data_IF_054713895289
#
_entry.id   IF_054713895289
#
_cell.length_a   1.000
_cell.length_b   1.000
_cell.length_c   1.000
_cell.angle_alpha   90.00
_cell.angle_beta   90.00
_cell.angle_gamma   90.00
#
_symmetry.space_group_name_H-M   'P 1'
#
loop_
_entity.id
_entity.type
_entity.pdbx_description
1 polymer ?
#
# COMPACT_ATOMS: atom_id res chain seq x y z
N UNK A 1 12.33 12.18 0.25
CA UNK A 1 11.19 11.98 0.16
C UNK A 1 10.78 11.56 1.54
N UNK A 2 10.10 13.02 2.20
CA UNK A 2 9.29 12.11 3.48
C UNK A 2 8.39 11.44 3.64
N UNK A 3 7.97 10.38 4.45
CA UNK A 3 7.12 9.11 4.16
C UNK A 3 5.81 10.53 4.63
N UNK A 4 4.98 10.86 3.99
CA UNK A 4 3.49 11.21 3.76
C UNK A 4 2.45 10.38 5.14
N UNK A 5 2.57 9.53 4.57
CA UNK A 5 1.42 8.38 4.97
C UNK A 5 2.24 6.77 5.07
N UNK A 6 1.69 6.48 6.45
CA UNK A 6 1.84 4.67 6.01
C UNK A 6 1.02 4.14 7.13
N UNK A 7 -0.08 3.01 6.20
CA UNK A 7 -0.83 2.22 6.81
C UNK A 7 -0.77 0.60 6.38
N UNK A 8 -1.67 0.12 7.44
CA UNK A 8 -1.54 -1.24 7.15
C UNK A 8 -3.06 -1.55 6.12
N UNK A 9 -2.69 -2.73 5.40
CA UNK A 9 -3.79 -3.63 4.34
C UNK A 9 -3.84 -5.06 4.32
N UNK A 10 -5.05 -5.84 4.61
CA UNK A 10 -4.79 -7.00 4.37
C UNK A 10 -4.96 -7.53 2.83
N UNK A 11 -4.31 -6.78 1.74
CA UNK A 11 -4.52 -6.99 0.66
C UNK A 11 -4.55 -5.79 -0.50
N UNK A 12 -4.41 -6.41 -1.66
CA UNK A 12 -3.89 -5.41 -2.74
C UNK A 12 -5.49 -4.23 -3.07
N UNK A 13 -6.30 -4.61 -2.84
CA UNK A 13 -8.09 -4.26 -3.25
C UNK A 13 -7.80 -2.96 -1.99
N UNK A 14 -8.17 -3.77 -0.88
CA UNK A 14 -7.80 -2.69 0.36
C UNK A 14 -7.38 -1.43 0.37
N UNK A 15 -5.76 -2.20 0.08
CA UNK A 15 -4.64 -0.80 -0.02
C UNK A 15 -4.97 0.43 -1.04
N UNK A 16 -5.75 -0.32 -2.10
CA UNK A 16 -6.23 0.55 -3.16
C UNK A 16 -7.76 1.38 -2.56
N UNK A 17 -8.70 1.03 -2.02
CA UNK A 17 -9.56 1.44 -1.51
C UNK A 17 -9.22 2.34 -0.84
N UNK A 18 -8.39 2.05 0.51
CA UNK A 18 -7.34 3.35 0.82
C UNK A 18 -7.15 4.37 0.67
N UNK A 19 -6.41 4.36 -0.14
CA UNK A 19 -6.09 5.28 -1.07
C UNK A 19 -5.96 6.69 -2.00
N UNK A 20 -7.55 5.59 -2.34
CA UNK A 20 -8.36 6.12 -3.58
C UNK A 20 -9.44 7.24 -2.25
N UNK A 21 -9.99 6.23 -0.45
CA UNK A 21 -10.71 7.24 0.08
C UNK A 21 -9.53 8.45 0.68
N UNK A 22 -8.22 8.20 0.83
CA UNK A 22 -7.55 9.03 1.46
C UNK A 22 -7.06 10.36 -0.28
N UNK A 23 -6.84 10.17 -1.30
CA UNK A 23 -6.24 10.58 -2.20
C UNK A 23 -6.77 10.83 -3.37
N UNK A 24 -8.45 9.77 -3.15
CA UNK A 24 -8.95 9.99 -4.46
C UNK A 24 -8.72 8.60 -5.56
N UNK A 25 -7.60 9.14 -6.71
CA UNK A 25 -7.50 8.13 -7.57
C UNK A 25 -5.94 7.56 -7.34
N UNK A 26 -6.01 6.35 -7.65
CA UNK A 26 -4.83 5.62 -7.01
C UNK A 26 -4.95 4.85 -8.57
N UNK A 27 -3.31 5.04 -9.27
CA UNK A 27 -3.28 4.76 -10.33
C UNK A 27 -2.19 3.09 -10.32
N UNK A 28 -2.57 2.30 -10.78
CA UNK A 28 -1.24 1.10 -10.62
C UNK A 28 -0.41 1.50 -11.55
N UNK A 29 0.70 1.61 -11.31
CA UNK A 29 1.91 1.58 -11.64
C UNK A 29 2.97 0.80 -11.85
N UNK A 30 2.86 -0.45 -11.31
CA UNK A 30 3.26 -1.78 -11.47
C UNK A 30 3.97 -2.11 -10.14
N UNK A 31 4.27 -3.56 -9.90
CA UNK A 31 5.26 -4.49 -8.69
C UNK A 31 6.65 -3.89 -9.08
N UNK A 32 7.66 -4.55 -8.20
CA UNK A 32 8.58 -4.79 -7.89
C UNK A 32 9.69 -5.77 -6.57
N UNK A 33 10.73 -5.95 -7.12
CA UNK A 33 11.02 -7.22 -6.51
C UNK A 33 11.70 -6.69 -4.65
N UNK A 34 11.34 -5.77 -4.50
CA UNK A 34 11.02 -4.95 -2.91
C UNK A 34 9.61 -4.31 -2.81
N UNK A 35 8.94 -4.18 -3.55
CA UNK A 35 7.32 -3.90 -3.15
C UNK A 35 6.65 -4.65 -4.24
N UNK A 36 5.62 -5.37 -2.92
CA UNK A 36 4.69 -5.90 -3.57
C UNK A 36 3.87 -4.98 -4.93
N UNK A 37 3.07 -4.46 -4.40
CA UNK A 37 2.97 -2.91 -5.44
C UNK A 37 2.88 -1.57 -5.28
N UNK A 38 2.95 -1.03 -6.13
CA UNK A 38 3.31 0.19 -6.19
C UNK A 38 1.78 1.20 -6.96
N UNK A 39 1.58 2.65 -6.69
CA UNK A 39 0.61 3.23 -6.87
C UNK A 39 0.87 4.78 -7.42
N UNK A 40 1.01 5.23 -8.30
CA UNK A 40 0.81 6.45 -8.43
C UNK A 40 -0.48 7.34 -7.69
N UNK A 41 -0.51 7.80 -6.45
CA UNK A 41 -1.73 8.88 -6.23
C UNK A 41 -1.69 10.20 -6.39
N UNK A 42 -2.14 10.96 -7.13
CA UNK A 42 -1.94 12.27 -7.48
C UNK A 42 -0.55 12.73 -7.98
N UNK A 43 0.65 13.41 -7.06
CA UNK A 43 1.45 13.44 -7.35
C UNK A 43 2.89 12.84 -6.33
N UNK A 44 2.35 11.86 -5.86
CA UNK A 44 2.45 11.03 -4.69
C UNK A 44 2.91 9.61 -5.10
N UNK A 45 3.78 8.68 -4.54
CA UNK A 45 3.97 7.09 -4.69
C UNK A 45 3.56 6.47 -3.20
N UNK A 46 2.59 5.38 -3.74
CA UNK A 46 2.11 4.62 -2.62
C UNK A 46 3.13 3.34 -3.14
N UNK A 47 3.54 3.17 -2.13
CA UNK A 47 4.30 1.31 -1.87
C UNK A 47 3.90 0.50 -1.05
N UNK A 48 3.69 -0.98 -1.33
CA UNK A 48 2.88 -1.75 -0.53
C UNK A 48 4.03 -2.46 -0.50
N UNK A 49 4.40 -2.80 0.54
CA UNK A 49 5.79 -3.52 1.05
C UNK A 49 5.55 -5.04 1.09
N UNK A 50 6.57 -5.84 1.11
CA UNK A 50 5.97 -7.82 1.15
C UNK A 50 5.10 -8.23 2.42
N UNK A 51 4.27 -8.78 2.01
CA UNK A 51 3.95 -9.35 3.21
C UNK A 51 4.80 -9.89 4.37
N UNK A 52 4.46 -9.25 5.74
CA UNK A 52 5.44 -9.50 6.61
C UNK A 52 4.52 -10.86 7.36
N UNK A 53 5.63 -11.59 8.21
CA UNK A 53 5.94 -12.84 8.37
C UNK A 53 4.31 -12.32 9.56
N UNK A 54 4.11 -10.99 9.81
CA UNK A 54 3.21 -11.19 11.30
C UNK A 54 1.46 -11.31 10.28
N UNK A 55 1.24 -11.97 10.93
CA UNK A 55 -0.65 -11.86 10.34
C UNK A 55 -1.50 -11.40 11.17
N UNK A 56 -2.51 -10.56 11.36
CA UNK A 56 -3.73 -10.31 11.64
C UNK A 56 -4.55 -11.71 12.71
N UNK A 57 -5.20 -11.24 14.16
CA UNK A 57 -5.91 -11.90 14.50
C UNK A 57 -6.97 -13.04 14.19
N UNK A 58 -7.14 -12.57 12.96
CA UNK A 58 -7.88 -13.57 11.99
C UNK A 58 -7.14 -14.27 10.84
N UNK A 59 -5.48 -14.68 11.18
CA UNK A 59 -4.22 -14.78 10.82
C UNK A 59 -4.30 -14.69 9.11
N UNK A 60 -4.67 -13.26 8.72
CA UNK A 60 -4.47 -12.67 7.29
C UNK A 60 -3.37 -12.21 7.50
N UNK A 61 -2.64 -11.93 6.35
CA UNK A 61 -1.43 -10.97 6.13
C UNK A 61 -1.77 -10.11 6.33
N UNK A 62 -0.60 -8.97 6.54
CA UNK A 62 -0.36 -8.17 6.73
C UNK A 62 0.30 -6.91 5.98
N UNK A 63 0.10 -6.58 4.94
CA UNK A 63 0.63 -5.69 4.24
C UNK A 63 1.19 -4.42 4.80
N UNK A 64 2.12 -3.70 4.74
CA UNK A 64 2.44 -1.77 4.97
C UNK A 64 2.44 -1.51 3.66
N UNK A 65 1.70 -0.23 3.68
CA UNK A 65 1.78 0.27 2.60
C UNK A 65 2.09 2.21 2.71
N UNK A 66 3.31 2.18 1.95
CA UNK A 66 3.85 3.44 2.27
C UNK A 66 3.74 4.99 1.39
N UNK A 67 3.51 5.65 1.99
CA UNK A 67 3.01 7.15 0.72
C UNK A 67 4.45 8.06 0.88
N UNK A 68 5.13 8.52 -0.01
CA UNK A 68 6.56 9.63 -0.11
C UNK A 68 5.48 10.42 -1.48
#
# INVERSE_FOLDING_TARGET
>A
MAVKNRFAATDEQQAEEQLIALYGKAIRSGSNREFRMTWCVKNLRATMARASTHRNGKNQPMYIVEVK
#
